data_IF_718385008843
#
_entry.id   IF_718385008843
#
_cell.length_a   1.000
_cell.length_b   1.000
_cell.length_c   1.000
_cell.angle_alpha   90.00
_cell.angle_beta   90.00
_cell.angle_gamma   90.00
#
_symmetry.space_group_name_H-M   'P 1'
#
loop_
_entity.id
_entity.type
_entity.pdbx_description
1 polymer ?
#
# COMPACT_ATOMS: atom_id res chain seq x y z
N UNK A 1 -2.46 -14.37 7.12
CA UNK A 1 -1.21 -15.15 6.97
C UNK A 1 -0.40 -14.50 6.15
N UNK A 2 0.33 -13.76 6.26
CA UNK A 2 1.51 -12.75 5.78
C UNK A 2 2.14 -14.09 4.86
N UNK A 3 3.06 -14.36 3.67
CA UNK A 3 4.08 -15.07 3.47
C UNK A 3 5.39 -14.30 2.47
N UNK A 4 5.37 -13.27 1.81
CA UNK A 4 6.52 -12.94 1.53
C UNK A 4 6.50 -11.45 1.57
N UNK A 5 7.69 -11.27 2.15
CA UNK A 5 8.39 -9.55 1.90
C UNK A 5 8.29 -9.11 1.00
N UNK A 6 7.93 -7.97 0.49
CA UNK A 6 8.25 -7.33 -0.74
C UNK A 6 8.45 -5.79 -0.33
N UNK A 7 8.89 -4.91 -1.44
CA UNK A 7 9.15 -3.62 -0.92
C UNK A 7 8.84 -2.65 0.27
N UNK A 8 7.32 -2.77 0.17
CA UNK A 8 6.58 -1.99 0.83
C UNK A 8 5.54 -2.18 1.89
N UNK A 9 5.73 -3.48 2.09
CA UNK A 9 4.88 -4.76 2.81
C UNK A 9 4.94 -5.97 2.98
N UNK A 10 4.16 -6.77 2.51
CA UNK A 10 3.71 -8.03 2.63
C UNK A 10 2.50 -8.63 1.43
N UNK A 11 2.81 -9.83 0.74
CA UNK A 11 1.74 -10.30 -0.49
C UNK A 11 1.30 -11.33 0.80
N UNK A 12 -0.24 -11.45 0.60
CA UNK A 12 -1.04 -12.39 1.20
C UNK A 12 -1.33 -13.07 0.60
N UNK A 13 -1.46 -13.15 -0.68
CA UNK A 13 -1.73 -14.27 -1.90
C UNK A 13 -1.93 -15.76 -1.25
N UNK A 14 -2.70 -16.32 -1.52
CA UNK A 14 -2.84 -17.83 -1.28
C UNK A 14 -1.91 -18.60 -1.92
N UNK A 15 -1.39 -20.04 -1.27
CA UNK A 15 -0.39 -20.49 -1.68
C UNK A 15 -1.30 -21.64 -2.64
N UNK A 16 -2.36 -21.70 -2.82
CA UNK A 16 -3.30 -22.41 -3.76
C UNK A 16 -3.09 -22.01 -5.68
N UNK A 17 -2.39 -20.50 -5.53
CA UNK A 17 -2.50 -19.57 -6.25
C UNK A 17 -1.89 -19.52 -7.01
N UNK A 18 -0.32 -19.89 -7.08
CA UNK A 18 0.78 -20.64 -6.90
C UNK A 18 1.90 -18.94 -7.57
N UNK A 19 2.41 -18.70 -7.40
CA UNK A 19 4.03 -17.65 -7.64
C UNK A 19 3.56 -16.86 -8.38
N UNK A 20 3.08 -15.38 -7.75
CA UNK A 20 2.71 -14.26 -8.83
C UNK A 20 4.01 -14.24 -9.86
N UNK A 21 3.40 -13.83 -11.08
CA UNK A 21 3.95 -14.01 -12.21
C UNK A 21 4.29 -12.07 -12.28
N UNK A 22 3.81 -11.12 -11.33
CA UNK A 22 4.32 -9.57 -11.45
C UNK A 22 5.26 -9.73 -10.30
N UNK A 23 6.18 -9.20 -10.68
CA UNK A 23 7.14 -8.85 -9.24
C UNK A 23 7.11 -6.97 -8.99
N UNK A 24 6.43 -6.23 -9.56
CA UNK A 24 6.49 -5.11 -9.09
C UNK A 24 5.68 -4.06 -9.38
N UNK A 25 4.49 -4.88 -8.98
CA UNK A 25 3.15 -4.07 -8.83
C UNK A 25 2.00 -4.03 -7.52
N UNK A 26 2.99 -4.46 -6.44
CA UNK A 26 2.43 -4.87 -5.48
C UNK A 26 1.57 -3.58 -4.50
N UNK A 27 1.79 -2.54 -4.75
CA UNK A 27 1.09 -1.32 -3.93
C UNK A 27 -0.39 -1.38 -4.79
N UNK A 28 -0.40 -1.96 -5.66
CA UNK A 28 -1.89 -1.67 -6.90
C UNK A 28 -2.55 -3.12 -6.02
N UNK A 29 -1.52 -4.23 -5.90
CA UNK A 29 -2.64 -5.69 -5.48
C UNK A 29 -3.94 -5.60 -4.32
N UNK A 30 -4.49 -6.29 -5.10
CA UNK A 30 -5.47 -7.00 -3.83
C UNK A 30 -4.81 -7.78 -2.43
N UNK A 31 -4.11 -8.65 -3.01
CA UNK A 31 -3.55 -9.18 -2.17
C UNK A 31 -2.43 -8.62 -1.26
N UNK A 32 -1.89 -7.28 -1.56
CA UNK A 32 -1.04 -6.46 -1.03
C UNK A 32 -1.56 -6.03 0.78
N UNK A 33 -0.62 -6.11 1.61
CA UNK A 33 -0.77 -5.61 2.98
C UNK A 33 0.17 -4.63 3.64
N UNK A 34 0.35 -3.32 4.33
CA UNK A 34 1.12 -2.96 4.87
C UNK A 34 0.95 -2.61 6.37
N UNK A 35 1.76 -2.34 6.91
CA UNK A 35 1.98 -1.56 8.18
C UNK A 35 2.48 -0.21 8.80
N UNK A 36 2.43 0.03 9.75
CA UNK A 36 3.16 1.25 10.17
C UNK A 36 4.61 1.01 10.39
N UNK A 37 5.05 0.16 10.15
CA UNK A 37 6.66 0.21 9.77
C UNK A 37 7.31 0.79 8.89
N UNK A 38 6.06 0.76 7.41
CA UNK A 38 6.54 1.49 6.21
C UNK A 38 5.88 2.34 6.00
N UNK A 39 5.54 3.58 6.63
CA UNK A 39 4.89 4.85 6.41
C UNK A 39 6.07 5.40 5.73
N UNK A 40 7.43 5.65 6.32
CA UNK A 40 8.62 6.78 5.64
C UNK A 40 8.63 5.78 3.64
N UNK A 41 8.71 4.43 3.74
CA UNK A 41 9.13 4.44 2.21
C UNK A 41 7.76 4.44 1.58
N UNK A 42 6.53 4.47 2.00
CA UNK A 42 5.06 4.88 1.50
C UNK A 42 4.75 6.03 1.16
N UNK A 43 5.58 6.80 1.99
CA UNK A 43 5.36 9.11 2.36
C UNK A 43 6.55 9.22 0.51
N UNK A 44 7.79 8.51 0.90
CA UNK A 44 9.09 8.80 -0.02
C UNK A 44 8.40 8.14 -1.80
N UNK A 45 7.87 6.92 -1.80
CA UNK A 45 7.34 6.42 -3.04
C UNK A 45 6.24 7.59 -3.85
N UNK A 46 5.53 7.59 -3.07
CA UNK A 46 4.29 9.20 -3.28
C UNK A 46 5.17 10.32 -3.45
N UNK A 47 6.18 10.55 -2.72
CA UNK A 47 6.71 12.22 -3.23
C UNK A 47 7.08 11.58 -4.80
N UNK A 48 7.93 10.74 -4.84
CA UNK A 48 8.62 9.94 -6.50
C UNK A 48 7.56 9.97 -6.95
N UNK A 49 6.10 9.82 -7.11
CA UNK A 49 4.79 9.04 -7.91
C UNK A 49 4.43 10.22 -8.45
N UNK A 50 4.45 11.20 -7.73
CA UNK A 50 4.11 12.71 -7.99
C UNK A 50 4.67 13.65 -8.41
N UNK A 51 5.84 13.90 -8.61
CA UNK A 51 6.97 14.13 -9.27
C UNK A 51 7.31 14.40 -10.36
N UNK A 52 7.01 12.61 -11.06
CA UNK A 52 6.94 11.77 -12.34
C UNK A 52 6.33 11.98 -12.99
N UNK A 53 4.50 12.34 -12.26
CA UNK A 53 3.36 12.74 -13.21
C UNK A 53 3.36 14.34 -13.71
N UNK A 54 4.18 15.22 -12.59
CA UNK A 54 4.55 16.20 -12.91
C UNK A 54 5.24 16.35 -14.22
N UNK A 55 6.50 15.50 -14.37
CA UNK A 55 7.08 15.50 -15.15
C UNK A 55 6.48 14.94 -16.53
N UNK A 56 5.88 14.02 -16.46
CA UNK A 56 4.89 13.27 -17.15
C UNK A 56 4.17 13.96 -18.46
N UNK A 57 3.41 14.93 -17.32
CA UNK A 57 2.44 16.27 -17.75
C UNK A 57 3.32 17.20 -18.29
N UNK A 58 4.16 17.81 -17.81
CA UNK A 58 4.59 18.88 -18.35
C UNK A 58 5.36 18.43 -20.14
N UNK A 59 5.62 16.93 -20.48
CA UNK A 59 6.02 16.65 -21.56
C UNK A 59 4.92 16.14 -22.49
N UNK A 60 3.68 15.99 -21.75
CA UNK A 60 2.44 15.40 -23.02
C UNK A 60 2.31 14.04 -22.93
N UNK A 61 3.11 13.54 -21.92
CA UNK A 61 2.71 11.72 -22.24
C UNK A 61 1.51 11.34 -20.96
N UNK A 62 0.59 11.22 -21.84
CA UNK A 62 -0.77 10.49 -21.30
C UNK A 62 -0.87 9.77 -21.03
N UNK A 63 -0.52 8.60 -21.27
CA UNK A 63 0.13 7.04 -20.28
C UNK A 63 0.42 6.72 -19.22
N UNK A 64 1.96 8.22 -19.08
CA UNK A 64 2.39 8.05 -18.30
C UNK A 64 2.07 8.23 -17.24
N UNK A 65 1.01 9.83 -17.46
CA UNK A 65 0.22 10.44 -16.44
C UNK A 65 -0.95 9.30 -15.57
N UNK A 66 -1.49 8.91 -16.60
CA UNK A 66 -2.26 8.07 -16.27
C UNK A 66 -1.77 6.72 -15.40
N UNK A 67 -0.35 5.94 -15.57
CA UNK A 67 0.09 5.11 -15.25
C UNK A 67 0.69 5.58 -13.46
N UNK A 68 1.30 7.03 -13.58
CA UNK A 68 1.28 7.22 -11.98
C UNK A 68 0.28 7.56 -11.52
N UNK A 69 -0.90 8.18 -11.78
CA UNK A 69 -2.06 8.57 -11.18
C UNK A 69 -2.41 7.57 -10.28
N UNK A 70 -2.31 6.12 -10.83
CA UNK A 70 -2.53 5.05 -10.31
C UNK A 70 -2.62 4.83 -9.51
N UNK A 71 -0.88 4.49 -9.21
CA UNK A 71 -0.15 4.52 -8.40
C UNK A 71 -0.12 5.33 -7.26
N UNK A 72 -0.31 6.91 -7.49
CA UNK A 72 -0.88 7.70 -6.36
C UNK A 72 -2.29 7.22 -5.88
N UNK A 73 -2.48 6.92 -6.50
CA UNK A 73 -4.09 7.14 -5.82
C UNK A 73 -4.20 5.59 -4.84
N UNK A 74 -3.56 4.29 -5.25
CA UNK A 74 -2.90 3.23 -4.26
C UNK A 74 -2.11 3.42 -3.06
N UNK A 75 -0.87 4.38 -3.55
CA UNK A 75 -0.40 4.95 -2.27
C UNK A 75 -1.03 5.96 -1.25
N UNK A 76 -1.89 6.61 -1.60
CA UNK A 76 -2.70 7.35 -0.60
C UNK A 76 -3.77 6.67 0.18
N UNK A 77 -4.75 5.30 -0.56
CA UNK A 77 -5.28 4.51 0.71
C UNK A 77 -4.54 3.73 1.37
N UNK A 78 -3.33 3.59 0.69
CA UNK A 78 -2.91 2.54 2.15
C UNK A 78 -2.13 3.75 3.06
N UNK A 79 -1.75 4.83 2.60
CA UNK A 79 -1.61 5.87 4.07
C UNK A 79 -2.85 5.86 4.55
N UNK A 80 -3.51 6.48 4.04
CA UNK A 80 -4.88 6.91 5.10
C UNK A 80 -5.43 5.82 5.72
N UNK A 81 -5.56 4.34 5.33
CA UNK A 81 -5.59 3.62 5.90
C UNK A 81 -5.11 3.19 7.44
N UNK A 82 -3.77 3.18 7.14
CA UNK A 82 -2.62 3.36 7.99
C UNK A 82 -2.70 4.58 9.44
N UNK A 83 -3.04 6.11 8.82
CA UNK A 83 -2.78 6.92 9.51
C UNK A 83 -4.43 6.58 10.64
N UNK A 84 -5.27 6.30 9.74
CA UNK A 84 -6.94 6.33 10.41
C UNK A 84 -6.98 4.91 11.45
N UNK A 85 -6.07 4.29 11.12
CA UNK A 85 -5.85 2.65 12.35
C UNK A 85 -5.32 3.52 13.05
N UNK A 86 -3.93 3.75 12.97
CA UNK A 86 -3.40 4.50 14.14
C UNK A 86 -4.18 5.13 15.46
N UNK A 87 -5.18 5.94 14.62
CA UNK A 87 -6.64 6.98 15.47
C UNK A 87 -7.31 6.27 15.88
N UNK A 88 -7.95 5.25 15.41
CA UNK A 88 -8.72 3.98 16.05
C UNK A 88 -7.85 3.44 17.27
N UNK A 89 -7.99 3.48 18.46
CA UNK A 89 -7.57 3.03 19.59
C UNK A 89 -9.03 3.09 20.51
N UNK A 90 -10.46 2.82 20.83
CA UNK A 90 -10.25 2.98 22.16
C UNK A 90 -10.93 1.54 22.85
N UNK A 91 -10.41 1.46 23.45
CA UNK A 91 -11.28 -0.16 24.60
C UNK A 91 -10.11 -1.08 24.50
N UNK A 92 -9.70 -1.32 25.21
CA UNK A 92 -9.43 -2.54 25.86
C UNK A 92 -10.51 -3.48 26.88
N UNK A 93 -11.72 -4.21 26.04
CA UNK A 93 -12.83 -4.60 26.39
C UNK A 93 -12.46 -5.45 27.67
N UNK A 94 -12.96 -5.59 29.21
CA UNK A 94 -12.56 -6.60 30.32
C UNK A 94 -13.58 -7.76 29.51
N UNK A 95 -12.94 -8.88 29.56
CA UNK A 95 -13.25 -10.29 29.76
C UNK A 95 -14.76 -10.67 30.54
N UNK A 96 -15.77 -10.59 30.27
CA UNK A 96 -16.85 -11.13 31.24
C UNK A 96 -16.81 -13.02 31.74
N UNK A 97 -15.90 -13.37 31.55
CA UNK A 97 -15.99 -14.59 32.20
C UNK A 97 -14.71 -15.02 32.98
N UNK A 98 -14.56 -14.58 33.66
CA UNK A 98 -14.25 -15.53 35.57
C UNK A 98 -15.57 -14.83 36.53
N UNK A 99 -16.06 -15.88 36.74
CA UNK A 99 -16.81 -16.19 38.06
C UNK A 99 -18.21 -17.62 37.39
#
# INVERSE_FOLDING_TARGET
MLKTRIAHGYCSRHLAADACPYANICEQCDNFTTNTEFLPQLEAQLADELALREDAEARGWNSEVARHARVIASLERHLDRLKNTTTSTPGLDPDPRAG
#
